data_IF_782613402374
#
_entry.id   IF_782613402374
#
_cell.length_a   1.000
_cell.length_b   1.000
_cell.length_c   1.000
_cell.angle_alpha   90.00
_cell.angle_beta   90.00
_cell.angle_gamma   90.00
#
_symmetry.space_group_name_H-M   'P 1'
#
loop_
_entity.id
_entity.type
_entity.pdbx_description
1 polymer ?
#
# COMPACT_ATOMS: atom_id res chain seq x y z
N UNK A 1 -11.00 -15.94 -7.86
CA UNK A 1 -11.01 -15.03 -6.90
C UNK A 1 -10.26 -14.80 -5.55
N UNK A 2 -8.98 -14.20 -5.82
CA UNK A 2 -8.15 -14.13 -4.37
C UNK A 2 -8.76 -13.29 -3.34
N UNK A 3 -9.02 -13.61 -1.82
CA UNK A 3 -9.10 -12.82 -1.06
C UNK A 3 -8.48 -12.57 -0.08
N UNK A 4 -7.75 -11.41 0.27
CA UNK A 4 -6.72 -10.66 1.11
C UNK A 4 -8.11 -10.34 2.83
N UNK A 5 -7.07 -10.35 3.95
CA UNK A 5 -7.26 -10.18 5.09
C UNK A 5 -6.40 -9.46 5.76
N UNK A 6 -6.87 -8.27 6.49
CA UNK A 6 -5.98 -7.40 7.59
C UNK A 6 -4.69 -6.91 6.95
N UNK A 7 -4.02 -7.50 6.92
CA UNK A 7 -2.63 -7.55 6.16
C UNK A 7 -1.80 -8.11 6.02
N UNK A 8 -0.69 -8.24 5.10
CA UNK A 8 -0.23 -9.49 4.43
C UNK A 8 0.82 -10.43 5.40
N UNK A 9 1.31 -11.29 5.33
CA UNK A 9 2.28 -12.05 6.34
C UNK A 9 3.53 -11.56 6.37
N UNK A 10 3.65 -10.53 5.05
CA UNK A 10 5.20 -10.13 5.24
C UNK A 10 5.26 -8.83 5.82
N UNK A 11 4.49 -8.08 6.43
CA UNK A 11 4.09 -6.46 6.22
C UNK A 11 5.11 -5.68 6.50
N UNK A 12 5.91 -6.03 7.35
CA UNK A 12 7.45 -5.27 7.84
C UNK A 12 7.98 -4.98 6.95
N UNK A 13 8.20 -6.07 6.27
CA UNK A 13 9.41 -5.85 4.54
C UNK A 13 8.66 -5.64 3.49
N UNK A 14 7.12 -5.67 3.83
CA UNK A 14 6.42 -4.88 2.51
C UNK A 14 6.80 -3.66 2.59
N UNK A 15 6.46 -2.83 3.97
CA UNK A 15 6.59 -1.29 4.60
C UNK A 15 8.27 -0.94 4.38
N UNK A 16 9.08 -1.98 4.96
CA UNK A 16 10.71 -1.07 4.42
C UNK A 16 11.05 -1.04 3.15
N UNK A 17 10.55 -2.37 2.26
CA UNK A 17 10.69 -2.25 0.53
C UNK A 17 10.72 -0.77 0.16
N UNK A 18 8.82 -0.41 0.56
CA UNK A 18 8.25 0.81 -0.17
C UNK A 18 8.38 1.80 0.48
N UNK A 19 9.03 2.31 1.59
CA UNK A 19 9.61 3.72 2.11
C UNK A 19 11.33 3.68 1.92
N UNK A 20 11.51 2.43 1.46
CA UNK A 20 13.69 2.66 1.42
C UNK A 20 13.77 3.82 1.10
N UNK A 21 13.52 4.44 0.28
CA UNK A 21 13.47 5.51 -0.71
C UNK A 21 13.25 6.88 -0.05
N UNK A 22 12.13 7.04 1.14
CA UNK A 22 11.55 8.09 1.57
C UNK A 22 12.71 8.45 2.53
N UNK A 23 13.26 10.21 2.46
CA UNK A 23 13.88 10.56 3.30
C UNK A 23 13.16 11.80 4.37
N UNK A 24 13.10 11.63 5.34
CA UNK A 24 12.25 11.55 6.25
C UNK A 24 13.56 12.77 7.31
N UNK A 25 13.11 14.10 7.69
CA UNK A 25 14.36 14.86 8.24
C UNK A 25 13.46 15.84 9.44
N UNK A 26 13.83 16.85 9.96
CA UNK A 26 13.07 17.61 11.14
C UNK A 26 12.36 18.56 10.79
N UNK A 27 12.73 18.94 9.32
CA UNK A 27 12.28 19.84 8.11
C UNK A 27 11.28 19.66 8.03
N UNK A 28 9.84 20.11 8.22
CA UNK A 28 8.55 19.85 7.83
C UNK A 28 8.22 19.97 6.14
N UNK A 29 8.89 21.18 5.29
CA UNK A 29 8.74 21.59 4.23
C UNK A 29 9.12 20.72 3.23
N UNK A 30 10.99 20.01 4.02
CA UNK A 30 11.54 19.60 3.01
C UNK A 30 10.80 18.15 2.84
N UNK A 31 10.23 17.15 4.39
CA UNK A 31 9.35 16.31 4.12
C UNK A 31 8.08 16.18 3.11
N UNK A 32 7.24 17.27 3.15
CA UNK A 32 6.45 17.43 1.88
C UNK A 32 7.22 17.07 0.82
N UNK A 33 7.82 18.05 0.19
CA UNK A 33 8.81 17.84 -0.88
C UNK A 33 9.45 16.23 -1.13
N UNK A 34 9.83 16.02 -0.17
CA UNK A 34 10.40 14.60 -0.34
C UNK A 34 9.09 13.43 -0.60
N UNK A 35 7.88 13.32 0.20
CA UNK A 35 6.68 12.81 -0.03
C UNK A 35 6.44 12.94 -1.58
N UNK A 36 6.14 14.10 -2.32
CA UNK A 36 5.81 14.16 -3.16
C UNK A 36 6.88 13.41 -4.19
N UNK A 37 7.72 13.80 -4.33
CA UNK A 37 9.07 13.27 -5.59
C UNK A 37 9.03 11.52 -4.86
N UNK A 38 8.75 11.21 -3.92
CA UNK A 38 9.24 9.93 -3.49
C UNK A 38 7.18 9.04 -4.41
N UNK A 39 6.65 9.97 -4.34
CA UNK A 39 5.10 9.21 -5.16
C UNK A 39 5.13 9.53 -6.63
N UNK A 40 5.80 10.63 -7.51
CA UNK A 40 6.29 10.70 -8.31
C UNK A 40 7.21 9.35 -8.99
N UNK A 41 8.14 9.01 -8.87
CA UNK A 41 8.99 8.60 -9.05
C UNK A 41 8.21 7.21 -8.89
N UNK A 42 7.34 6.52 -7.64
CA UNK A 42 7.17 5.42 -7.85
C UNK A 42 5.90 5.35 -8.69
N UNK A 43 5.21 6.20 -9.00
CA UNK A 43 4.69 6.10 -10.06
C UNK A 43 5.19 5.83 -12.10
N UNK A 44 6.36 6.35 -11.53
CA UNK A 44 7.22 6.05 -12.80
C UNK A 44 7.87 4.52 -13.25
N UNK A 45 7.83 4.16 -11.84
CA UNK A 45 8.79 2.96 -11.61
C UNK A 45 7.81 1.67 -12.57
N UNK A 46 6.32 2.26 -11.94
CA UNK A 46 5.10 1.50 -12.46
C UNK A 46 4.71 1.21 -14.10
N UNK A 47 5.41 2.37 -14.87
CA UNK A 47 5.19 2.65 -16.42
C UNK A 47 6.57 1.51 -17.00
N UNK A 48 7.50 1.10 -16.37
CA UNK A 48 8.36 0.89 -17.10
C UNK A 48 8.86 -0.88 -16.22
N UNK A 49 8.17 -1.04 -15.66
CA UNK A 49 8.20 -2.78 -14.73
C UNK A 49 6.78 -3.29 -14.93
N UNK A 50 6.72 -4.88 -15.52
CA UNK A 50 5.53 -5.50 -15.27
C UNK A 50 5.32 -5.72 -13.77
N UNK A 51 4.15 -4.68 -14.00
CA UNK A 51 3.38 -4.98 -12.67
C UNK A 51 3.36 -6.40 -12.19
N UNK A 52 4.27 -7.17 -11.28
CA UNK A 52 4.15 -8.43 -10.79
C UNK A 52 2.86 -7.55 -9.55
N UNK A 53 1.81 -7.89 -9.90
CA UNK A 53 0.53 -7.87 -9.11
C UNK A 53 0.54 -9.13 -8.12
N UNK A 54 2.05 -9.68 -7.65
CA UNK A 54 1.69 -10.89 -6.68
C UNK A 54 1.19 -9.95 -5.15
N UNK A 55 1.18 -10.99 -4.07
CA UNK A 55 0.44 -10.51 -2.97
C UNK A 55 1.23 -9.53 -2.57
N UNK A 56 1.85 -8.49 -2.60
CA UNK A 56 2.58 -7.40 -1.93
C UNK A 56 2.15 -6.26 -2.40
N UNK A 57 1.26 -6.29 -3.52
CA UNK A 57 0.90 -4.97 -4.71
C UNK A 57 -0.13 -4.34 -4.36
N UNK A 58 -1.00 -4.63 -2.98
CA UNK A 58 -2.31 -4.45 -2.92
C UNK A 58 -2.44 -3.22 -1.76
N UNK A 59 -1.36 -3.47 -0.77
CA UNK A 59 -1.37 -2.58 0.61
C UNK A 59 -0.38 -1.15 0.27
N UNK A 60 0.12 -0.82 -0.56
CA UNK A 60 0.98 0.24 -1.07
C UNK A 60 -0.33 1.37 -1.81
N UNK A 61 -1.47 1.10 -2.35
CA UNK A 61 -2.54 1.90 -2.49
C UNK A 61 -3.49 2.40 -1.64
N UNK A 62 -3.80 1.15 -0.39
CA UNK A 62 -4.74 1.93 0.69
C UNK A 62 -3.60 1.05 1.84
N UNK A 63 -4.31 2.34 2.88
CA UNK A 63 -4.18 2.36 4.36
C UNK A 63 -4.47 1.21 5.16
N UNK A 64 -4.06 0.28 5.38
CA UNK A 64 -4.52 -0.97 6.60
C UNK A 64 -5.54 -0.33 7.86
N UNK A 65 -5.46 0.85 7.75
CA UNK A 65 -6.19 1.70 9.28
C UNK A 65 -7.37 1.99 8.63
N UNK A 66 -7.72 2.38 6.86
CA UNK A 66 -9.03 2.34 6.27
C UNK A 66 -10.47 1.63 6.81
N UNK A 67 -11.65 1.83 7.20
CA UNK A 67 -12.49 1.17 7.60
C UNK A 67 -13.11 0.84 5.99
N UNK A 68 -12.93 0.18 5.14
CA UNK A 68 -12.99 -0.21 4.30
C UNK A 68 -12.67 -1.82 3.52
N UNK A 69 -13.67 -2.15 2.55
CA UNK A 69 -13.60 -3.29 1.47
C UNK A 69 -13.35 -2.95 0.10
N UNK A 70 -12.82 -3.58 -0.86
CA UNK A 70 -13.23 -3.06 -2.13
C UNK A 70 -12.57 -3.98 -2.76
N UNK A 71 -13.50 -4.15 -3.86
CA UNK A 71 -13.01 -5.33 -5.38
C UNK A 71 -11.62 -4.62 -6.67
N UNK A 72 -10.76 -6.02 -6.81
CA UNK A 72 -9.93 -5.04 -8.01
C UNK A 72 -10.32 -5.51 -8.51
N UNK A 73 -11.21 -5.34 -9.56
CA UNK A 73 -11.52 -6.13 -11.15
C UNK A 73 -10.27 -6.53 -11.72
N UNK A 74 -8.68 -5.70 -12.15
CA UNK A 74 -7.56 -6.27 -12.61
C UNK A 74 -6.93 -6.77 -12.14
N UNK A 75 -7.18 -7.76 -10.90
CA UNK A 75 -6.59 -8.79 -9.97
C UNK A 75 -7.51 -10.00 -9.83
N UNK A 76 -8.94 -9.32 -10.05
CA UNK A 76 -9.97 -10.71 -9.86
C UNK A 76 -9.79 -10.76 -8.05
N UNK A 77 -9.55 -9.72 -7.06
CA UNK A 77 -9.35 -9.82 -5.67
C UNK A 77 -10.18 -8.97 -4.77
N UNK A 78 -10.29 -9.47 -4.00
CA UNK A 78 -11.18 -8.93 -2.26
C UNK A 78 -10.42 -8.92 -1.45
N UNK A 79 -10.01 -7.69 -0.92
CA UNK A 79 -9.57 -6.87 0.25
C UNK A 79 -10.51 -6.35 1.74
N UNK A 80 -10.23 -7.12 2.72
CA UNK A 80 -10.92 -6.47 3.76
C UNK A 80 -9.77 -5.95 5.00
N UNK A 81 -9.68 -4.64 5.15
CA UNK A 81 -8.61 -4.19 6.11
C UNK A 81 -8.96 -4.70 7.54
N UNK A 82 -7.82 -4.79 8.26
CA UNK A 82 -7.61 -4.56 9.89
C UNK A 82 -8.68 -3.95 10.70
N UNK A 83 -8.91 -2.49 9.82
CA UNK A 83 -9.96 -1.83 10.75
C UNK A 83 -10.83 -2.11 10.65
N UNK A 84 -11.86 -2.88 9.36
CA UNK A 84 -13.23 -3.24 9.07
C UNK A 84 -13.23 -4.42 9.59
N UNK A 85 -12.33 -5.40 10.31
CA UNK A 85 -12.24 -6.51 11.03
C UNK A 85 -12.64 -6.47 12.28
N UNK A 86 -12.49 -5.19 12.97
CA UNK A 86 -12.21 -4.76 14.29
C UNK A 86 -13.21 -3.99 14.89
N UNK A 87 -14.62 -3.58 13.93
CA UNK A 87 -15.61 -2.92 14.10
C UNK A 87 -16.74 -3.77 13.95
N UNK A 88 -17.69 -3.83 15.15
CA UNK A 88 -18.62 -4.75 15.35
C UNK A 88 -19.26 -5.48 14.24
N UNK A 89 -18.85 -5.44 12.91
CA UNK A 89 -19.54 -6.35 11.49
C UNK A 89 -19.01 -8.08 11.64
N UNK A 90 -18.70 -8.16 12.73
CA UNK A 90 -17.95 -9.78 12.39
C UNK A 90 -18.84 -10.09 14.26
#
# INVERSE_FOLDING_TARGET
MKTYFGYPNNYDNVLNNFFENLNVTDNHIANLISIQMFNTKRLWKYLTEDKEWNDQTWLVQIYPTEVIAFYFPALNAFGMFRTILLTDIY
#
